data_IF_753490326126
#
_entry.id   IF_753490326126
#
_cell.length_a   1.000
_cell.length_b   1.000
_cell.length_c   1.000
_cell.angle_alpha   90.00
_cell.angle_beta   90.00
_cell.angle_gamma   90.00
#
_symmetry.space_group_name_H-M   'P 1'
#
loop_
_entity.id
_entity.type
_entity.pdbx_description
1 polymer ?
#
# COMPACT_ATOMS: atom_id res chain seq x y z
N UNK A 1 0.47 24.78 5.16
CA UNK A 1 1.98 23.90 5.88
C UNK A 1 1.25 22.57 5.49
N UNK A 2 1.71 20.87 5.30
CA UNK A 2 1.17 19.67 5.24
C UNK A 2 1.45 19.24 6.71
N UNK A 3 0.61 18.78 7.45
CA UNK A 3 1.18 18.12 9.00
C UNK A 3 1.18 16.57 9.08
N UNK A 4 0.51 15.98 7.75
CA UNK A 4 0.13 14.69 8.11
C UNK A 4 0.24 14.02 6.76
N UNK A 5 1.45 13.19 6.22
CA UNK A 5 1.12 11.92 4.86
C UNK A 5 0.30 10.32 5.26
N UNK A 6 -0.96 10.66 4.34
CA UNK A 6 -2.27 9.27 5.16
C UNK A 6 -1.79 9.16 3.52
N UNK A 7 -0.81 9.08 3.01
CA UNK A 7 -0.43 7.72 1.85
C UNK A 7 1.13 8.06 1.62
N UNK A 8 1.48 6.98 1.89
CA UNK A 8 2.74 6.59 1.49
C UNK A 8 2.99 4.79 1.28
N UNK A 9 4.10 4.71 0.38
CA UNK A 9 4.33 3.23 -0.36
C UNK A 9 5.67 2.68 0.46
N UNK A 10 6.15 1.55 1.05
CA UNK A 10 7.22 0.59 1.59
C UNK A 10 7.43 0.21 0.74
N UNK A 11 8.63 -0.79 1.32
CA UNK A 11 9.36 -2.16 0.55
C UNK A 11 8.56 -3.16 0.62
N UNK A 12 7.40 -3.13 1.89
CA UNK A 12 6.07 -3.56 1.57
C UNK A 12 5.55 -4.06 0.39
N UNK A 13 5.26 -2.74 -0.34
CA UNK A 13 4.49 -2.64 -1.65
C UNK A 13 5.30 -3.31 -2.91
N UNK A 14 4.89 -4.00 -3.71
CA UNK A 14 5.76 -4.30 -4.99
C UNK A 14 6.51 -2.59 -5.82
N UNK A 15 5.81 -1.71 -5.47
CA UNK A 15 6.23 -0.75 -6.57
C UNK A 15 7.59 -0.12 -5.77
N UNK A 16 7.40 -0.05 -4.59
CA UNK A 16 8.34 0.60 -3.71
C UNK A 16 9.10 -0.49 -3.04
N UNK A 17 11.09 -0.09 -2.73
CA UNK A 17 11.93 -0.57 -2.34
C UNK A 17 12.19 0.17 -1.08
N UNK A 18 11.53 1.39 -0.76
CA UNK A 18 12.02 2.45 0.30
C UNK A 18 11.71 1.79 1.73
N UNK A 19 13.24 1.53 2.58
CA UNK A 19 12.72 1.09 3.76
C UNK A 19 11.58 2.13 4.44
N UNK A 20 10.76 0.98 5.67
CA UNK A 20 9.70 2.09 6.36
C UNK A 20 10.39 2.93 7.45
N UNK A 21 11.46 2.79 7.83
CA UNK A 21 11.84 3.63 9.13
C UNK A 21 12.61 4.62 8.71
N UNK A 22 13.00 4.78 7.05
CA UNK A 22 13.66 5.98 5.96
C UNK A 22 12.82 6.55 5.66
N UNK A 23 11.34 6.13 5.51
CA UNK A 23 9.53 7.27 5.59
C UNK A 23 9.84 8.25 6.59
N UNK A 24 9.86 6.96 7.90
CA UNK A 24 9.81 7.72 9.00
C UNK A 24 10.55 9.16 9.10
N UNK A 25 11.81 8.35 8.84
CA UNK A 25 13.34 9.75 9.09
C UNK A 25 12.64 11.00 8.44
N UNK A 26 12.17 10.42 7.38
CA UNK A 26 12.58 11.75 6.41
C UNK A 26 11.07 12.46 6.86
N UNK A 27 9.49 11.79 6.87
CA UNK A 27 8.96 12.50 8.02
C UNK A 27 9.34 13.70 8.61
N UNK A 28 9.90 12.74 9.95
CA UNK A 28 10.22 13.57 10.93
C UNK A 28 11.12 14.86 10.49
N UNK A 29 12.11 15.07 9.55
CA UNK A 29 13.03 15.52 8.99
C UNK A 29 11.70 17.12 8.18
N UNK A 30 11.06 16.63 7.82
CA UNK A 30 10.17 17.44 7.32
C UNK A 30 9.01 18.35 8.10
N UNK A 31 9.14 17.88 9.36
CA UNK A 31 8.29 18.32 10.55
C UNK A 31 6.97 17.71 10.74
N UNK A 32 6.44 16.42 9.87
CA UNK A 32 5.07 15.93 9.67
C UNK A 32 4.82 15.91 11.16
N UNK A 33 3.77 15.77 12.15
CA UNK A 33 2.89 15.61 12.97
C UNK A 33 2.78 14.14 13.26
N UNK A 34 2.09 13.44 11.86
CA UNK A 34 1.77 11.90 11.66
C UNK A 34 1.77 11.85 10.30
N UNK A 35 1.88 10.23 9.97
CA UNK A 35 2.21 9.35 9.11
C UNK A 35 1.21 8.45 9.14
N UNK A 36 0.28 7.79 7.97
CA UNK A 36 -0.05 6.66 7.65
C UNK A 36 0.20 5.71 6.15
N UNK A 37 0.93 4.50 7.24
CA UNK A 37 1.57 3.57 6.05
C UNK A 37 0.37 2.90 5.17
N UNK A 38 0.40 3.22 3.63
CA UNK A 38 -0.95 2.75 3.27
C UNK A 38 -0.64 1.60 1.92
N UNK A 39 0.53 0.98 1.98
CA UNK A 39 1.18 -0.03 1.13
C UNK A 39 0.18 -1.13 0.40
N UNK A 40 0.29 -1.56 -0.82
CA UNK A 40 -0.85 -1.79 -2.07
C UNK A 40 -1.35 -3.69 -1.12
N UNK A 41 -2.81 -3.81 -1.28
CA UNK A 41 -3.29 -4.92 -1.15
C UNK A 41 -4.14 -4.74 -1.71
N UNK A 42 -3.82 -5.48 -3.42
CA UNK A 42 -4.65 -5.57 -4.33
C UNK A 42 -5.01 -7.64 -4.80
N UNK A 43 -5.70 -7.56 -4.14
CA UNK A 43 -6.11 -8.87 -4.32
C UNK A 43 -6.35 -9.86 -5.64
N UNK A 44 -5.47 -10.70 -5.77
CA UNK A 44 -5.88 -10.97 -7.58
C UNK A 44 -5.54 -10.41 -8.42
N UNK A 45 -4.33 -9.66 -8.16
CA UNK A 45 -4.00 -8.85 -9.49
C UNK A 45 -3.17 -9.64 -10.24
N UNK A 46 -3.28 -9.34 -11.57
CA UNK A 46 -3.22 -10.35 -12.77
C UNK A 46 -1.37 -10.42 -12.55
N UNK A 47 -1.14 -11.66 -12.66
CA UNK A 47 0.25 -11.90 -13.00
C UNK A 47 0.68 -11.53 -14.35
N UNK A 48 0.49 -10.66 -15.23
CA UNK A 48 0.92 -10.69 -16.45
C UNK A 48 2.20 -9.80 -16.74
N UNK A 49 2.57 -9.21 -15.53
CA UNK A 49 3.74 -8.45 -16.12
C UNK A 49 5.18 -8.89 -14.85
N UNK A 50 6.45 -8.69 -16.00
CA UNK A 50 7.66 -9.52 -14.85
C UNK A 50 7.48 -8.53 -13.76
N UNK A 51 7.43 -9.36 -12.67
CA UNK A 51 7.61 -8.95 -11.56
C UNK A 51 8.89 -9.44 -10.95
N UNK A 52 9.74 -8.98 -10.46
CA UNK A 52 10.70 -9.48 -9.70
C UNK A 52 10.50 -9.60 -7.89
N UNK A 53 9.26 -10.97 -7.89
CA UNK A 53 8.88 -11.27 -7.20
C UNK A 53 9.84 -12.69 -6.21
N UNK A 54 9.76 -13.06 -4.99
CA UNK A 54 9.91 -14.54 -4.39
C UNK A 54 9.02 -15.43 -4.28
N UNK A 55 9.57 -16.20 -4.40
CA UNK A 55 8.60 -18.06 -4.95
C UNK A 55 7.60 -17.94 -4.04
N UNK A 56 6.61 -17.63 -4.70
CA UNK A 56 4.81 -17.73 -3.83
C UNK A 56 4.67 -16.22 -3.58
N UNK A 57 5.45 -15.47 -3.96
CA UNK A 57 4.85 -13.66 -3.70
C UNK A 57 3.93 -13.33 -4.58
N UNK A 58 3.12 -12.63 -4.40
CA UNK A 58 1.93 -12.09 -5.27
C UNK A 58 2.23 -10.48 -5.65
N UNK A 59 2.35 -10.11 -6.93
CA UNK A 59 1.90 -9.03 -6.73
C UNK A 59 1.41 -7.89 -6.40
N UNK A 60 1.86 -6.72 -5.24
CA UNK A 60 0.84 -6.13 -4.98
C UNK A 60 -0.22 -6.70 -3.66
N UNK A 61 0.33 -7.66 -2.70
CA UNK A 61 0.11 -8.54 -2.05
C UNK A 61 1.06 -8.51 -1.00
N UNK A 62 1.21 -8.23 0.55
CA UNK A 62 1.99 -8.92 1.54
C UNK A 62 1.22 -9.25 2.84
N UNK A 63 2.22 -9.65 3.55
CA UNK A 63 1.75 -10.31 4.91
C UNK A 63 1.44 -9.63 5.84
N UNK A 64 -0.13 -9.00 6.07
CA UNK A 64 -0.17 -8.20 6.66
C UNK A 64 -0.08 -8.36 8.61
N UNK A 65 0.24 -8.95 8.86
CA UNK A 65 0.88 -9.54 10.04
C UNK A 65 1.96 -9.31 10.52
N UNK A 66 2.71 -9.41 9.16
CA UNK A 66 4.22 -8.59 9.73
C UNK A 66 4.47 -7.38 9.37
N UNK A 67 3.53 -6.88 8.92
CA UNK A 67 3.65 -5.50 7.93
C UNK A 67 3.13 -5.00 9.67
N UNK A 68 2.06 -5.12 10.14
CA UNK A 68 1.68 -4.62 11.31
C UNK A 68 2.54 -4.45 12.76
N UNK A 69 2.58 -5.94 12.34
CA UNK A 69 4.25 -6.01 13.71
C UNK A 69 5.66 -4.83 13.36
N UNK A 70 5.55 -4.75 12.35
CA UNK A 70 6.73 -3.99 11.63
C UNK A 70 6.37 -2.73 12.21
N UNK A 71 5.38 -1.98 11.43
CA UNK A 71 4.67 -1.06 12.45
C UNK A 71 4.45 -1.09 13.65
N UNK A 72 4.07 -1.20 14.28
CA UNK A 72 4.21 -1.32 15.92
C UNK A 72 5.78 -1.10 16.21
N UNK A 73 6.73 -2.46 16.22
CA UNK A 73 7.74 -1.89 16.37
C UNK A 73 8.57 -0.60 15.99
N UNK A 74 8.08 0.06 15.19
CA UNK A 74 8.74 1.58 14.70
C UNK A 74 7.69 2.87 15.81
N UNK A 75 6.70 2.54 15.42
CA UNK A 75 5.30 3.10 15.97
C UNK A 75 5.97 3.67 17.47
N UNK A 76 6.35 2.54 18.72
CA UNK A 76 6.91 2.60 19.40
C UNK A 76 8.31 2.88 19.69
N UNK A 77 8.93 2.67 18.76
CA UNK A 77 10.85 3.40 18.64
C UNK A 77 10.52 5.29 18.19
N UNK A 78 9.56 5.58 17.77
CA UNK A 78 9.40 6.42 17.60
C UNK A 78 8.24 7.92 18.30
N UNK A 79 7.67 7.40 19.05
CA UNK A 79 6.29 7.50 19.33
C UNK A 79 6.48 9.12 20.21
N UNK A 80 7.56 9.49 20.60
CA UNK A 80 8.06 10.52 21.19
C UNK A 80 8.15 11.87 19.79
N UNK A 81 8.33 11.69 18.78
CA UNK A 81 8.60 12.26 17.34
C UNK A 81 7.55 12.58 16.07
N UNK A 82 6.97 11.40 16.23
CA UNK A 82 5.46 11.34 15.06
C UNK A 82 5.11 10.61 15.25
N UNK A 83 3.54 10.72 14.84
CA UNK A 83 2.43 10.21 15.20
C UNK A 83 2.47 8.69 13.76
N UNK A 84 2.31 7.82 14.04
CA UNK A 84 2.49 6.53 13.07
C UNK A 84 1.15 5.73 13.25
N UNK A 85 0.22 5.47 12.14
CA UNK A 85 -0.74 4.77 11.99
C UNK A 85 -1.05 3.39 10.58
N UNK A 86 -1.29 2.68 10.97
CA UNK A 86 -1.06 1.51 9.93
C UNK A 86 -2.72 1.36 9.07
N UNK A 87 -2.65 1.74 7.81
CA UNK A 87 -3.54 1.74 7.09
C UNK A 87 -3.19 0.82 6.09
N UNK A 88 -3.73 0.57 4.95
CA UNK A 88 -3.96 -0.04 3.91
C UNK A 88 -4.09 0.60 2.44
N UNK A 89 -3.83 0.42 1.02
CA UNK A 89 -4.71 0.95 0.09
C UNK A 89 -5.24 -0.12 -0.39
N UNK A 90 -6.21 -0.31 -0.40
CA UNK A 90 -6.91 -1.54 -1.34
C UNK A 90 -6.78 -1.47 -2.63
N UNK A 91 -7.05 -2.38 -3.86
CA UNK A 91 -6.91 -2.42 -5.50
C UNK A 91 -8.80 -2.84 -5.09
N UNK A 92 -9.34 -1.85 -5.46
CA UNK A 92 -10.97 -2.40 -5.44
C UNK A 92 -10.91 -3.04 -7.07
N UNK A 93 -11.98 -3.92 -6.53
CA UNK A 93 -11.99 -5.61 -7.64
C UNK A 93 -13.27 -6.30 -7.27
N UNK A 94 -14.53 -6.49 -8.09
CA UNK A 94 -15.16 -7.25 -7.65
C UNK A 94 -15.18 -8.41 -7.84
N UNK A 95 -14.36 -9.23 -8.06
CA UNK A 95 -13.98 -10.88 -7.71
C UNK A 95 -12.80 -10.50 -6.12
N UNK A 96 -12.52 -9.98 -5.54
CA UNK A 96 -11.55 -9.28 -4.37
C UNK A 96 -12.41 -8.93 -3.21
N UNK A 97 -13.71 -8.97 -4.04
CA UNK A 97 -14.99 -7.79 -2.40
C UNK A 97 -14.85 -8.67 -1.23
N UNK A 98 -14.88 -10.18 -1.24
CA UNK A 98 -15.06 -10.88 0.36
C UNK A 98 -13.71 -10.51 1.27
N UNK A 99 -12.10 -10.87 0.14
CA UNK A 99 -11.37 -10.67 0.74
C UNK A 99 -10.56 -9.01 1.26
N UNK A 100 -11.13 -7.86 0.32
CA UNK A 100 -11.59 -6.51 0.98
C UNK A 100 -12.29 -6.30 1.77
N UNK A 101 -13.11 -6.64 1.80
CA UNK A 101 -14.19 -6.57 3.28
C UNK A 101 -13.74 -7.04 4.62
N UNK A 102 -13.10 -8.22 4.37
CA UNK A 102 -12.35 -8.67 5.76
C UNK A 102 -11.22 -7.94 6.23
N UNK A 103 -10.45 -7.28 5.23
CA UNK A 103 -9.35 -6.58 5.20
C UNK A 103 -9.83 -5.19 6.01
N UNK A 104 -10.81 -4.78 5.47
CA UNK A 104 -11.31 -3.46 5.58
C UNK A 104 -11.79 -3.61 7.16
N UNK A 105 -12.78 -4.54 7.85
CA UNK A 105 -13.25 -4.41 8.80
C UNK A 105 -12.19 -5.35 9.85
N UNK A 106 -10.81 -5.02 10.09
CA UNK A 106 -10.11 -5.23 10.63
C UNK A 106 -10.19 -4.24 11.98
N UNK A 107 -10.30 -4.56 13.16
CA UNK A 107 -10.05 -3.89 14.50
C UNK A 107 -8.28 -3.00 14.42
N UNK A 108 -7.63 -3.33 14.09
CA UNK A 108 -6.44 -2.99 13.96
C UNK A 108 -5.64 -2.55 12.41
N UNK A 109 -6.87 -2.27 11.71
CA UNK A 109 -6.48 -1.44 10.61
C UNK A 109 -7.02 -0.15 11.04
N UNK A 110 -6.15 1.16 11.19
CA UNK A 110 -6.75 2.27 11.37
C UNK A 110 -6.96 3.33 10.24
N UNK A 111 -7.10 3.02 8.89
CA UNK A 111 -7.00 3.37 7.50
C UNK A 111 -7.12 2.45 6.34
N UNK A 112 -7.69 2.69 6.07
CA UNK A 112 -8.09 2.50 4.55
C UNK A 112 -8.56 3.51 3.20
N UNK A 113 -7.51 3.23 1.74
CA UNK A 113 -7.51 3.87 0.97
C UNK A 113 -8.38 2.77 -0.33
N UNK A 114 -9.63 3.27 -0.65
CA UNK A 114 -10.26 2.27 -1.56
C UNK A 114 -9.74 2.82 -3.16
N UNK A 115 -9.11 2.17 -4.04
CA UNK A 115 -8.87 2.66 -5.32
C UNK A 115 -8.77 1.88 -6.35
N UNK A 116 -8.69 1.89 -7.70
CA UNK A 116 -9.43 1.66 -8.92
C UNK A 116 -8.06 1.31 -10.08
N UNK A 117 -6.80 0.30 -9.08
CA UNK A 117 -5.96 -0.05 -10.47
C UNK A 117 -5.99 -0.55 -11.52
N UNK A 118 -7.24 -1.14 -11.62
CA UNK A 118 -7.35 -2.03 -13.00
C UNK A 118 -8.76 -1.93 -13.76
N UNK A 119 -9.00 -1.82 -14.96
CA UNK A 119 -10.25 -1.58 -15.85
C UNK A 119 -9.89 -3.24 -16.44
N UNK A 120 -10.63 -3.62 -16.20
CA UNK A 120 -11.00 -5.28 -17.10
C UNK A 120 -9.70 -5.94 -17.03
N UNK A 121 -9.17 -6.01 -15.62
CA UNK A 121 -8.02 -6.50 -15.24
C UNK A 121 -6.46 -6.02 -15.87
N UNK A 122 -6.70 -4.81 -16.94
CA UNK A 122 -5.72 -4.29 -17.07
C UNK A 122 -5.21 -3.23 -16.07
N UNK A 123 -3.76 -2.75 -16.02
CA UNK A 123 -3.20 -1.32 -15.35
C UNK A 123 -3.03 -0.35 -16.54
N UNK A 124 -4.00 0.54 -16.26
CA UNK A 124 -3.62 2.14 -17.08
C UNK A 124 -2.20 2.38 -16.77
N UNK A 125 -1.74 2.24 -15.93
CA UNK A 125 -0.04 2.47 -15.89
C UNK A 125 1.24 2.33 -16.96
N UNK A 126 0.65 1.13 -17.94
CA UNK A 126 0.84 0.24 -19.21
C UNK A 126 0.49 0.58 -20.19
N UNK A 127 1.11 1.02 -21.72
CA UNK A 127 1.16 1.55 -22.30
C UNK A 127 -0.13 0.25 -22.95
N UNK A 128 -0.02 -0.68 -23.07
CA UNK A 128 -0.99 -2.20 -23.81
C UNK A 128 -2.54 -1.51 -23.30
N UNK A 129 -2.53 -1.13 -21.98
CA UNK A 129 -4.00 -0.45 -22.08
C UNK A 129 -5.00 0.27 -22.77
N UNK A 130 -3.87 1.42 -23.28
CA UNK A 130 -4.47 2.62 -24.25
C UNK A 130 -4.28 1.75 -25.84
N UNK A 131 -3.64 1.21 -26.04
CA UNK A 131 -3.31 0.13 -27.10
C UNK A 131 -4.51 -0.77 -27.33
N UNK A 132 -5.33 -0.76 -26.57
CA UNK A 132 -6.18 -2.07 -26.19
C UNK A 132 -7.84 -1.38 -26.54
N UNK A 133 -7.89 0.27 -25.82
CA UNK A 133 -8.69 0.77 -26.09
C UNK A 133 -8.99 2.23 -26.73
N UNK A 134 -8.33 2.00 -27.15
CA UNK A 134 -7.99 3.40 -28.51
C UNK A 134 -8.15 4.81 -27.96
N UNK A 135 -6.75 5.18 -29.18
CA UNK A 135 -7.30 6.94 -28.86
C UNK A 135 -8.16 7.16 -29.71
N UNK A 136 -9.55 7.90 -28.41
CA UNK A 136 -10.51 8.34 -29.46
C UNK A 136 -9.97 10.06 -29.19
#
# INVERSE_FOLDING_TARGET
>A
MVQYDAHMHTQFSTDSEEPMENMIRESIRRKLCGITFTDHMDYRFPVTYDWELGKGEKPFQFDFEKYREAIAVLREKYKEQIEIHTGVEIGLKSDAYEENVALSNRSDLEYCIGSIHLVENMDPYYPDFWESYGEE
#
